data_IF_636264993219
#
_entry.id   IF_636264993219
#
_cell.length_a   1.000
_cell.length_b   1.000
_cell.length_c   1.000
_cell.angle_alpha   90.00
_cell.angle_beta   90.00
_cell.angle_gamma   90.00
#
_symmetry.space_group_name_H-M   'P 1'
#
loop_
_entity.id
_entity.type
_entity.pdbx_description
1 polymer ?
#
# COMPACT_ATOMS: atom_id res chain seq x y z
N UNK A 1 -14.35 -10.62 -6.12
CA UNK A 1 -13.20 -10.96 -7.05
C UNK A 1 -11.94 -10.82 -5.86
N UNK A 2 -11.06 -12.06 -5.70
CA UNK A 2 -9.97 -11.95 -4.61
C UNK A 2 -8.77 -11.54 -5.51
N UNK A 3 -8.63 -10.45 -6.30
CA UNK A 3 -7.57 -10.63 -7.17
C UNK A 3 -6.43 -9.49 -6.46
N UNK A 4 -5.04 -9.57 -6.66
CA UNK A 4 -4.14 -9.10 -6.24
C UNK A 4 -4.17 -8.47 -4.35
N UNK A 5 -4.28 -9.48 -3.45
CA UNK A 5 -3.83 -9.26 -2.32
C UNK A 5 -2.59 -8.74 -1.76
N UNK A 6 -2.67 -7.45 -0.94
CA UNK A 6 -1.69 -6.88 -0.63
C UNK A 6 -0.65 -8.15 0.60
N UNK A 7 0.36 -7.38 0.51
CA UNK A 7 1.05 -7.86 2.13
C UNK A 7 0.19 -7.27 3.20
N UNK A 8 -0.46 -8.52 4.32
CA UNK A 8 -0.86 -8.47 5.54
C UNK A 8 -0.41 -7.12 6.71
N UNK A 9 -0.83 -6.93 7.08
CA UNK A 9 -0.81 -6.39 8.55
C UNK A 9 -1.78 -6.41 9.54
N UNK A 10 -0.92 -6.18 10.66
CA UNK A 10 -1.14 -6.61 12.18
C UNK A 10 -1.63 -5.66 12.47
N UNK A 11 -3.06 -5.22 12.89
CA UNK A 11 -3.34 -4.38 13.94
C UNK A 11 -3.14 -4.28 15.41
N UNK A 12 -3.10 -3.40 16.38
CA UNK A 12 -3.02 -3.62 17.46
C UNK A 12 -4.16 -4.25 18.15
N UNK A 13 -4.89 -4.86 18.11
CA UNK A 13 -5.81 -5.75 18.46
C UNK A 13 -5.63 -7.28 18.22
N UNK A 14 -4.38 -7.17 17.19
CA UNK A 14 -3.81 -8.54 16.82
C UNK A 14 -4.33 -8.95 15.75
N UNK A 15 -5.40 -8.94 14.95
CA UNK A 15 -6.54 -9.21 13.78
C UNK A 15 -5.39 -8.43 12.38
N UNK A 16 -5.22 -9.94 11.91
CA UNK A 16 -4.18 -9.32 10.50
C UNK A 16 -5.42 -9.19 9.71
N UNK A 17 -4.93 -7.83 8.73
CA UNK A 17 -5.49 -7.57 7.76
C UNK A 17 -4.46 -7.67 6.31
N UNK A 18 -5.62 -7.48 5.20
CA UNK A 18 -4.99 -7.35 3.65
C UNK A 18 -6.14 -6.43 2.71
N UNK A 19 -5.62 -5.61 1.75
CA UNK A 19 -6.50 -5.10 0.85
C UNK A 19 -6.04 -5.72 -0.43
N UNK A 20 -7.42 -5.85 -1.35
CA UNK A 20 -7.53 -5.98 -3.09
C UNK A 20 -7.53 -5.20 -3.57
N UNK A 21 -7.51 -5.36 -4.99
CA UNK A 21 -7.35 -4.72 -6.11
C UNK A 21 -8.23 -4.05 -5.98
N UNK A 22 -9.94 -4.52 -5.48
CA UNK A 22 -11.49 -3.32 -5.18
C UNK A 22 -11.22 -2.63 -4.16
N UNK A 23 -10.22 -2.57 -3.28
CA UNK A 23 -10.22 -2.11 -1.80
C UNK A 23 -10.75 -2.47 -0.86
N UNK A 24 -11.13 -3.99 -0.92
CA UNK A 24 -11.97 -4.53 0.03
C UNK A 24 -10.68 -5.39 0.70
N UNK A 25 -11.02 -5.12 2.11
CA UNK A 25 -10.62 -5.15 3.47
C UNK A 25 -10.92 -6.70 3.74
N UNK A 26 -9.88 -7.76 3.55
CA UNK A 26 -10.12 -8.82 4.44
C UNK A 26 -9.28 -8.61 5.90
N UNK A 27 -10.20 -9.81 6.62
CA UNK A 27 -9.39 -9.95 8.23
C UNK A 27 -9.76 -11.11 8.76
N UNK A 28 -8.41 -11.61 9.42
CA UNK A 28 -8.09 -12.80 9.89
C UNK A 28 -7.68 -12.93 11.29
N UNK A 29 -7.61 -13.70 12.33
CA UNK A 29 -7.11 -13.66 13.62
C UNK A 29 -5.76 -14.92 13.34
N UNK A 30 -6.08 -16.11 12.55
CA UNK A 30 -5.01 -16.97 12.44
C UNK A 30 -4.14 -17.41 11.12
N UNK A 31 -4.95 -16.44 10.52
CA UNK A 31 -4.01 -16.16 8.85
C UNK A 31 -4.37 -17.07 8.00
N UNK A 32 -5.56 -18.14 8.31
CA UNK A 32 -5.44 -18.92 7.68
C UNK A 32 -7.64 -18.64 7.04
N UNK A 33 -8.12 -17.99 8.03
CA UNK A 33 -9.98 -17.99 8.01
C UNK A 33 -10.09 -16.48 8.03
N UNK A 34 -10.36 -16.08 6.36
CA UNK A 34 -10.76 -14.60 6.18
C UNK A 34 -11.88 -14.28 6.14
N UNK A 35 -12.46 -13.32 6.40
CA UNK A 35 -13.87 -12.72 6.47
C UNK A 35 -13.66 -10.91 5.74
N UNK A 36 -14.46 -10.83 5.24
CA UNK A 36 -14.45 -9.58 4.28
C UNK A 36 -15.16 -8.53 5.51
N UNK A 37 -14.09 -7.58 5.62
CA UNK A 37 -14.53 -6.25 6.68
C UNK A 37 -15.48 -5.16 5.60
N UNK A 38 -15.23 -5.07 4.72
CA UNK A 38 -15.40 -4.48 3.79
C UNK A 38 -14.84 -3.43 2.83
N UNK A 39 -15.30 -2.29 2.11
CA UNK A 39 -14.46 -1.18 0.80
C UNK A 39 -13.68 -0.82 1.51
N UNK A 40 -12.20 -0.09 1.71
CA UNK A 40 -11.56 1.62 2.62
C UNK A 40 -12.10 2.30 2.35
N UNK A 41 -12.50 3.13 2.95
CA UNK A 41 -13.02 4.39 2.46
C UNK A 41 -11.46 5.20 1.86
N UNK A 42 -11.77 5.46 0.61
CA UNK A 42 -10.40 6.47 0.46
C UNK A 42 -9.20 6.12 -0.03
N UNK A 43 -9.40 4.84 -0.38
CA UNK A 43 -8.23 3.83 -0.75
C UNK A 43 -8.53 3.85 -2.54
N UNK A 44 -7.90 4.62 -3.52
CA UNK A 44 -7.84 4.52 -4.65
C UNK A 44 -8.13 2.84 -5.42
N UNK A 45 -8.92 2.81 -5.97
CA UNK A 45 -8.78 1.38 -6.52
C UNK A 45 -7.98 0.62 -7.20
N UNK A 46 -7.04 -0.20 -7.47
CA UNK A 46 -6.24 -0.78 -8.46
C UNK A 46 -5.69 -2.11 -8.39
N UNK A 47 -4.83 -2.48 -9.15
CA UNK A 47 -3.92 -3.59 -9.25
C UNK A 47 -2.67 -3.46 -8.42
N UNK A 48 -2.49 -4.73 -8.10
CA UNK A 48 -1.14 -4.93 -7.42
C UNK A 48 -1.07 -4.12 -6.10
N UNK A 49 -2.22 -3.53 -4.87
CA UNK A 49 -2.28 -2.99 -3.99
C UNK A 49 -1.03 -3.10 -2.98
N UNK A 50 -0.87 -2.08 -2.53
CA UNK A 50 0.21 -2.18 -1.10
C UNK A 50 -0.09 -1.23 -0.19
N UNK A 51 -0.51 -1.54 1.28
CA UNK A 51 -0.52 -0.76 2.16
C UNK A 51 0.84 -0.75 3.53
N UNK A 52 1.50 0.04 3.76
CA UNK A 52 2.71 0.00 4.42
C UNK A 52 2.70 1.20 5.35
N UNK A 53 3.38 0.54 6.74
CA UNK A 53 3.95 1.99 7.80
C UNK A 53 4.87 3.08 6.75
N UNK A 54 4.63 4.08 7.03
CA UNK A 54 5.75 5.56 6.23
C UNK A 54 7.53 4.65 6.40
N UNK A 55 7.99 4.57 5.66
CA UNK A 55 9.16 4.32 5.83
C UNK A 55 10.32 5.46 6.42
N UNK A 56 11.03 4.90 7.32
CA UNK A 56 11.73 6.22 7.88
C UNK A 56 12.70 6.76 6.77
N UNK A 57 13.12 7.96 7.22
CA UNK A 57 13.86 8.89 6.55
C UNK A 57 14.86 8.72 6.14
N UNK A 58 15.86 8.78 4.91
CA UNK A 58 16.70 8.28 4.66
C UNK A 58 17.39 9.90 4.54
N UNK A 59 19.31 9.50 4.64
CA UNK A 59 19.82 10.81 4.02
C UNK A 59 19.80 11.41 2.53
N UNK A 60 19.52 12.45 2.77
CA UNK A 60 18.90 13.06 1.48
C UNK A 60 17.46 13.68 1.32
N UNK A 61 16.46 12.48 2.31
CA UNK A 61 15.18 13.80 2.24
C UNK A 61 15.06 14.78 3.23
N UNK A 62 14.56 15.77 2.47
CA UNK A 62 14.49 16.80 2.98
C UNK A 62 13.41 17.06 4.54
N UNK A 63 13.40 18.22 4.80
CA UNK A 63 12.19 18.32 5.77
C UNK A 63 11.26 18.17 5.44
N UNK A 64 10.25 17.92 5.92
CA UNK A 64 9.16 18.31 5.36
C UNK A 64 8.90 19.63 5.80
N UNK A 65 7.18 20.53 5.28
CA UNK A 65 7.51 21.55 5.13
C UNK A 65 6.50 21.54 6.44
N UNK A 66 6.92 22.88 7.63
CA UNK A 66 6.70 23.86 8.72
C UNK A 66 4.93 23.52 9.07
N UNK A 67 4.86 23.19 10.08
CA UNK A 67 3.50 22.41 10.55
C UNK A 67 2.86 21.60 9.47
N UNK A 68 3.32 20.47 8.79
CA UNK A 68 2.86 19.33 8.11
C UNK A 68 2.34 18.38 9.29
N UNK A 69 1.07 17.84 8.78
CA UNK A 69 0.85 16.77 9.80
C UNK A 69 1.73 15.27 9.32
N UNK A 70 2.61 14.75 10.18
CA UNK A 70 3.25 13.83 10.20
C UNK A 70 2.86 12.77 9.21
N UNK A 71 2.64 12.18 7.92
CA UNK A 71 2.16 10.77 7.45
C UNK A 71 2.71 9.31 8.62
N UNK A 72 1.55 8.62 8.82
CA UNK A 72 2.20 7.40 9.82
C UNK A 72 1.83 6.25 8.38
N UNK A 73 1.64 6.11 6.95
CA UNK A 73 1.07 5.03 6.43
C UNK A 73 1.45 5.74 4.94
N UNK A 74 1.41 4.64 4.40
CA UNK A 74 1.76 4.83 2.75
C UNK A 74 0.35 3.83 2.23
N UNK A 75 -0.22 4.30 1.15
CA UNK A 75 -0.97 3.42 0.17
C UNK A 75 -0.28 3.32 -1.32
N UNK A 76 -0.52 2.61 -1.56
CA UNK A 76 -0.06 1.99 -3.13
C UNK A 76 -0.90 1.48 -3.90
N UNK A 77 -1.13 1.58 -5.31
CA UNK A 77 -2.47 1.34 -6.16
C UNK A 77 -1.37 1.22 -7.64
N UNK A 78 -1.86 0.56 -8.30
CA UNK A 78 -1.53 0.56 -9.64
C UNK A 78 -2.86 0.86 -10.67
N UNK A 79 -3.11 1.69 -11.06
CA UNK A 79 -4.39 2.49 -11.98
C UNK A 79 -3.89 3.70 -13.16
N UNK A 80 -4.35 3.02 -14.50
CA UNK A 80 -4.26 3.97 -15.65
C UNK A 80 -2.95 4.08 -16.15
N UNK A 81 -2.59 2.53 -16.08
CA UNK A 81 -0.87 2.25 -16.85
C UNK A 81 -0.03 2.13 -15.91
N UNK A 82 -0.12 3.12 -14.67
CA UNK A 82 0.63 3.23 -14.04
C UNK A 82 0.77 2.88 -12.75
N UNK A 83 1.85 3.10 -11.65
CA UNK A 83 1.74 2.86 -10.60
C UNK A 83 1.81 4.48 -9.70
N UNK A 84 0.49 3.95 -8.54
CA UNK A 84 0.80 5.19 -7.69
C UNK A 84 0.80 5.53 -6.19
N UNK A 85 1.74 6.07 -5.76
CA UNK A 85 1.38 5.94 -4.43
C UNK A 85 0.88 7.29 -3.54
N UNK A 86 0.47 7.31 -2.18
CA UNK A 86 -0.48 8.34 -1.50
C UNK A 86 0.56 8.19 -0.28
N UNK A 87 0.86 9.49 0.61
CA UNK A 87 0.91 9.21 2.11
C UNK A 87 -0.69 9.72 2.62
N UNK A 88 -0.29 9.09 3.89
CA UNK A 88 -1.45 9.70 4.44
C UNK A 88 -1.31 8.99 6.24
N UNK A 89 -2.64 9.16 6.69
CA UNK A 89 -2.69 9.01 7.97
C UNK A 89 -3.30 8.14 8.31
N UNK A 90 -2.95 6.66 8.92
CA UNK A 90 -3.98 5.54 9.46
C UNK A 90 -4.15 5.31 10.80
N UNK A 91 -4.95 5.24 11.47
CA UNK A 91 -5.83 4.34 12.00
C UNK A 91 -6.55 3.39 12.68
N UNK A 92 -6.04 2.10 12.86
CA UNK A 92 -6.72 0.76 13.01
C UNK A 92 -8.02 0.85 13.72
N UNK A 93 -9.05 0.41 13.04
CA UNK A 93 -10.58 0.00 13.96
C UNK A 93 -10.26 -0.95 14.72
N UNK A 94 -11.41 -1.03 15.34
CA UNK A 94 -12.10 -2.58 15.96
C UNK A 94 -11.78 -3.81 15.40
N UNK A 95 -11.09 -4.47 16.02
CA UNK A 95 -11.74 -5.82 14.98
C UNK A 95 -12.62 -5.83 13.83
N UNK A 96 -12.91 -6.30 12.95
CA UNK A 96 -14.05 -6.42 11.93
C UNK A 96 -14.41 -4.99 11.78
N UNK A 97 -13.94 -4.38 11.77
CA UNK A 97 -14.09 -2.72 10.97
C UNK A 97 -13.27 -2.10 10.67
N UNK A 98 -13.15 -1.55 9.60
CA UNK A 98 -12.42 -0.76 9.08
C UNK A 98 -11.74 0.51 9.80
N UNK A 99 -9.88 0.43 9.36
CA UNK A 99 -9.30 1.83 9.71
C UNK A 99 -9.97 2.91 9.18
N UNK A 100 -9.96 4.22 9.71
CA UNK A 100 -9.37 5.62 9.74
C UNK A 100 -8.39 5.73 8.74
N UNK A 101 -8.49 6.27 7.21
CA UNK A 101 -7.48 6.40 6.59
C UNK A 101 -7.91 7.89 5.63
N UNK A 102 -6.72 8.81 6.05
CA UNK A 102 -7.20 10.58 5.40
C UNK A 102 -5.43 10.25 4.38
N UNK A 103 -6.13 10.50 3.37
CA UNK A 103 -4.87 10.97 2.54
C UNK A 103 -4.59 12.51 2.57
N UNK A 104 -3.51 13.05 3.03
CA UNK A 104 -2.40 14.55 3.00
C UNK A 104 -1.76 14.42 1.95
N UNK A 105 -1.79 13.84 0.86
CA UNK A 105 -0.99 14.59 -0.60
C UNK A 105 -1.86 14.23 -1.39
N UNK A 106 -1.82 14.51 -2.54
CA UNK A 106 -2.26 13.72 -3.86
C UNK A 106 -1.27 12.60 -4.03
N UNK A 107 -1.94 11.74 -4.67
CA UNK A 107 -1.26 10.67 -6.13
C UNK A 107 0.04 10.98 -6.31
N UNK A 108 1.00 10.54 -6.03
CA UNK A 108 2.45 10.35 -7.25
C UNK A 108 2.99 9.27 -7.86
N UNK A 109 3.42 9.49 -9.21
CA UNK A 109 3.96 8.62 -10.02
C UNK A 109 5.27 7.75 -8.93
N UNK A 110 5.50 6.59 -8.75
CA UNK A 110 6.11 5.83 -8.02
C UNK A 110 7.16 6.27 -9.29
N UNK A 111 7.22 5.79 -10.58
CA UNK A 111 8.40 5.96 -11.75
C UNK A 111 7.31 6.54 -13.05
N UNK A 112 8.08 7.59 -13.38
CA UNK A 112 7.61 8.34 -14.59
C UNK A 112 7.70 7.30 -16.02
N UNK A 113 8.69 6.63 -15.99
CA UNK A 113 8.79 5.37 -16.94
C UNK A 113 7.87 4.58 -16.92
N UNK A 114 8.20 3.44 -17.61
CA UNK A 114 7.41 2.11 -18.09
C UNK A 114 7.58 0.91 -17.20
N UNK A 115 7.11 1.79 -16.02
CA UNK A 115 6.78 0.85 -14.54
C UNK A 115 5.51 0.68 -13.94
N UNK A 116 5.25 -0.79 -13.82
CA UNK A 116 3.94 -1.15 -13.21
C UNK A 116 3.87 -2.29 -13.09
N UNK A 117 2.52 -2.62 -12.13
CA UNK A 117 2.85 -3.98 -10.82
C UNK A 117 3.36 -3.79 -9.55
N UNK A 118 4.08 -2.36 -9.05
CA UNK A 118 4.84 -2.36 -8.36
C UNK A 118 4.41 -2.97 -6.77
N UNK A 119 5.13 -3.78 -6.27
CA UNK A 119 5.30 -4.57 -5.06
C UNK A 119 6.59 -4.07 -4.56
N UNK A 120 5.99 -3.81 -2.99
CA UNK A 120 7.20 -3.40 -2.12
C UNK A 120 7.23 -4.80 -0.82
N UNK A 121 7.94 -4.87 0.02
CA UNK A 121 8.74 -5.37 0.73
C UNK A 121 9.52 -4.75 2.04
N UNK A 122 9.49 -5.13 3.09
CA UNK A 122 10.23 -4.78 4.41
C UNK A 122 11.57 -5.76 4.40
N UNK A 123 12.47 -5.26 4.30
CA UNK A 123 14.13 -5.72 4.67
C UNK A 123 14.71 -5.91 6.19
N UNK A 124 14.09 -6.41 7.08
CA UNK A 124 14.62 -6.03 8.24
C UNK A 124 16.44 -6.29 8.34
N UNK A 125 16.54 -7.23 7.84
CA UNK A 125 18.04 -7.58 7.99
C UNK A 125 18.86 -5.97 7.47
N UNK A 126 18.69 -5.01 6.61
CA UNK A 126 19.01 -3.49 6.54
C UNK A 126 18.06 -2.45 6.89
N UNK A 127 17.03 -2.75 7.17
CA UNK A 127 16.02 -1.89 7.63
C UNK A 127 15.84 -0.99 6.80
N UNK A 128 15.27 -1.68 5.41
CA UNK A 128 14.86 -0.74 4.28
C UNK A 128 13.80 -1.64 3.94
N UNK A 129 13.13 -0.38 3.36
CA UNK A 129 11.58 -1.26 1.99
C UNK A 129 12.45 -1.31 0.70
N UNK A 130 12.17 -1.71 -0.09
CA UNK A 130 12.23 -2.13 -1.33
C UNK A 130 11.71 -2.57 -2.23
N UNK A 131 11.18 -1.82 -3.16
CA UNK A 131 10.49 -1.69 -4.53
C UNK A 131 10.63 -2.57 -5.72
N UNK A 132 9.85 -3.27 -6.23
CA UNK A 132 9.79 -4.17 -7.36
C UNK A 132 8.74 -4.17 -8.20
N UNK A 133 9.00 -2.93 -9.51
CA UNK A 133 8.05 -3.04 -10.64
C UNK A 133 8.32 -3.90 -11.88
N UNK A 134 7.25 -4.09 -11.91
CA UNK A 134 7.59 -4.62 -13.78
C UNK A 134 8.07 -3.58 -15.17
N UNK A 135 8.75 -4.15 -15.81
CA UNK A 135 9.36 -2.78 -16.72
C UNK A 135 8.46 -3.39 -18.07
N UNK A 136 7.69 -2.10 -18.41
CA UNK A 136 7.16 -2.63 -19.93
C UNK A 136 8.65 -2.59 -21.00
N UNK A 137 9.03 -3.58 -21.86
CA UNK A 137 10.08 -2.94 -23.00
C UNK A 137 9.39 -3.74 -23.89
N UNK A 138 9.96 -2.75 -25.28
CA UNK A 138 9.45 -3.20 -26.42
C UNK A 138 10.17 -4.15 -27.07
N UNK A 139 8.92 -4.85 -27.86
CA UNK A 139 8.20 -5.24 -28.61
C UNK A 139 6.59 -5.02 -27.65
N UNK A 140 7.20 -6.53 -26.44
CA UNK A 140 6.54 -6.50 -25.22
C UNK A 140 6.92 -7.45 -23.95
N UNK A 141 7.02 -7.15 -22.92
CA UNK A 141 7.39 -7.53 -22.25
C UNK A 141 7.01 -9.23 -22.13
N UNK A 142 7.28 -10.20 -22.32
CA UNK A 142 6.23 -11.25 -21.90
C UNK A 142 6.32 -11.53 -20.68
N UNK A 143 5.01 -12.45 -20.45
CA UNK A 143 4.76 -12.41 -19.25
C UNK A 143 4.67 -14.10 -19.52
N UNK A 144 5.61 -14.67 -19.36
CA UNK A 144 5.47 -16.52 -19.36
C UNK A 144 4.64 -17.40 -18.36
#
# INVERSE_FOLDING_TARGET
TGRDPSTAWKTPAGEWRLTTFDTMIMGSMDFRTWYRIGKQPGFPEGECPSFFPLPRTTPGAGPAPAGAVAPTHVHKASHGGKDWMQVGSYTAGPPKTNGNWTALLAEVKIDAGHCYASKDFFDPVKGRRINFGWATVPPQSTQT
#
